data_IF_296517696042
#
_entry.id   IF_296517696042
#
_cell.length_a   1.000
_cell.length_b   1.000
_cell.length_c   1.000
_cell.angle_alpha   90.00
_cell.angle_beta   90.00
_cell.angle_gamma   90.00
#
_symmetry.space_group_name_H-M   'P 1'
#
loop_
_entity.id
_entity.type
_entity.pdbx_description
1 polymer ?
#
# COMPACT_ATOMS: atom_id res chain seq x y z
N UNK A 1 -31.99 25.49 -47.81
CA UNK A 1 -32.73 24.59 -47.05
C UNK A 1 -31.77 23.11 -46.66
N UNK A 2 -31.34 22.84 -47.68
CA UNK A 2 -30.01 21.28 -47.89
C UNK A 2 -28.84 21.42 -46.90
N UNK A 3 -28.31 23.10 -46.88
CA UNK A 3 -27.20 23.78 -46.58
C UNK A 3 -27.24 23.87 -44.83
N UNK A 4 -28.81 23.75 -44.00
CA UNK A 4 -28.93 23.88 -42.99
C UNK A 4 -29.02 22.57 -42.30
N UNK A 5 -28.96 21.67 -43.31
CA UNK A 5 -29.90 20.49 -42.66
C UNK A 5 -28.36 19.31 -42.31
N UNK A 6 -27.19 19.61 -43.64
CA UNK A 6 -25.86 19.17 -43.12
C UNK A 6 -25.01 19.64 -42.05
N UNK A 7 -25.27 20.62 -41.99
CA UNK A 7 -24.84 21.75 -40.89
C UNK A 7 -25.28 21.12 -39.38
N UNK A 8 -26.58 21.10 -39.15
CA UNK A 8 -27.47 20.30 -37.76
C UNK A 8 -26.72 18.71 -37.54
N UNK A 9 -26.28 17.75 -38.55
CA UNK A 9 -25.93 16.30 -38.97
C UNK A 9 -24.56 16.38 -38.52
N UNK A 10 -23.67 17.46 -39.10
CA UNK A 10 -22.13 16.88 -38.51
C UNK A 10 -21.93 17.79 -37.23
N UNK A 11 -23.03 19.05 -36.73
CA UNK A 11 -22.57 19.13 -35.11
C UNK A 11 -23.46 17.84 -34.57
N UNK A 12 -24.13 17.03 -35.05
CA UNK A 12 -24.79 16.06 -34.44
C UNK A 12 -23.61 14.93 -33.95
N UNK A 13 -23.19 14.76 -34.93
CA UNK A 13 -21.81 13.54 -35.03
C UNK A 13 -20.51 13.75 -34.03
N UNK A 14 -20.84 15.29 -34.22
CA UNK A 14 -19.41 15.50 -33.16
C UNK A 14 -20.07 15.60 -32.16
N UNK A 15 -21.23 16.28 -31.28
CA UNK A 15 -21.64 15.87 -29.92
C UNK A 15 -21.58 14.68 -29.79
N UNK A 16 -22.11 13.33 -30.44
CA UNK A 16 -22.15 12.17 -30.20
C UNK A 16 -20.83 11.60 -30.16
N UNK A 17 -19.34 12.09 -30.83
CA UNK A 17 -18.49 11.73 -30.71
C UNK A 17 -17.42 11.81 -29.20
N UNK A 18 -17.74 12.98 -28.79
CA UNK A 18 -17.28 14.00 -27.47
C UNK A 18 -18.21 13.23 -26.30
N UNK A 19 -19.47 12.70 -26.60
CA UNK A 19 -19.78 11.89 -25.46
C UNK A 19 -19.44 10.46 -25.53
N UNK A 20 -19.15 9.93 -26.46
CA UNK A 20 -18.36 8.77 -26.34
C UNK A 20 -17.22 8.70 -25.97
N UNK A 21 -15.97 9.90 -26.12
CA UNK A 21 -14.72 9.58 -25.77
C UNK A 21 -14.87 10.16 -23.98
N UNK A 22 -15.76 11.11 -23.22
CA UNK A 22 -16.46 11.39 -22.37
C UNK A 22 -16.42 9.88 -21.38
N UNK A 23 -16.77 8.55 -21.82
CA UNK A 23 -17.50 7.89 -21.18
C UNK A 23 -15.95 6.66 -20.97
N UNK A 24 -15.11 6.97 -20.86
CA UNK A 24 -13.96 6.27 -20.77
C UNK A 24 -13.06 6.49 -19.25
N UNK A 25 -13.74 6.68 -18.85
CA UNK A 25 -13.11 6.85 -17.13
C UNK A 25 -12.76 5.85 -16.46
N UNK A 26 -11.31 5.45 -16.94
CA UNK A 26 -10.98 3.88 -16.60
C UNK A 26 -10.44 4.14 -15.09
N UNK A 27 -11.18 3.21 -14.11
CA UNK A 27 -10.59 3.11 -13.13
C UNK A 27 -9.26 2.33 -12.99
N UNK A 28 -7.84 2.33 -12.76
CA UNK A 28 -6.92 1.62 -13.18
C UNK A 28 -6.22 1.09 -11.53
N UNK A 29 -6.73 1.59 -10.53
CA UNK A 29 -6.12 1.72 -9.26
C UNK A 29 -7.28 2.30 -8.19
N UNK A 30 -6.99 1.55 -6.76
CA UNK A 30 -7.94 1.79 -6.08
C UNK A 30 -8.26 3.61 -5.87
N UNK A 31 -9.47 3.82 -5.19
CA UNK A 31 -9.00 5.44 -4.89
C UNK A 31 -8.65 5.76 -4.01
N UNK A 32 -8.28 6.85 -3.45
CA UNK A 32 -7.51 7.57 -2.48
C UNK A 32 -7.96 7.07 -1.64
N UNK A 33 -7.75 6.91 0.17
CA UNK A 33 -8.49 6.68 1.34
C UNK A 33 -7.82 7.97 2.16
N UNK A 34 -7.69 9.42 2.31
CA UNK A 34 -7.06 10.13 3.39
C UNK A 34 -7.06 9.08 4.51
N UNK A 35 -8.20 8.78 5.16
CA UNK A 35 -8.28 7.91 6.39
C UNK A 35 -7.44 6.43 6.76
N UNK A 36 -7.09 6.12 5.81
CA UNK A 36 -5.97 5.06 5.53
C UNK A 36 -4.49 5.56 5.49
N UNK A 37 -4.34 7.03 4.84
CA UNK A 37 -3.29 7.86 4.79
C UNK A 37 -2.57 8.36 6.20
N UNK A 38 -3.70 8.85 6.71
CA UNK A 38 -3.51 9.55 8.27
C UNK A 38 -2.92 7.93 8.99
N UNK A 39 -4.13 7.17 9.49
CA UNK A 39 -3.74 5.77 9.95
C UNK A 39 -2.38 5.12 9.43
N UNK A 40 -1.89 5.31 8.15
CA UNK A 40 -0.48 4.70 8.25
C UNK A 40 0.85 5.84 8.80
N UNK A 41 0.32 7.06 8.41
CA UNK A 41 1.65 8.45 9.04
C UNK A 41 1.26 7.85 10.62
N UNK A 42 0.44 7.95 11.28
CA UNK A 42 0.35 7.74 12.78
C UNK A 42 0.57 6.05 13.29
N UNK A 43 0.81 5.02 12.53
CA UNK A 43 1.02 3.92 12.61
C UNK A 43 2.96 3.84 12.00
N UNK A 44 3.61 4.50 11.61
CA UNK A 44 4.45 5.07 11.07
C UNK A 44 5.25 5.94 12.41
N UNK A 45 4.53 6.86 12.67
CA UNK A 45 5.16 7.37 13.86
C UNK A 45 5.60 6.34 15.53
N UNK A 46 4.61 5.82 15.51
CA UNK A 46 4.05 4.64 16.80
C UNK A 46 5.13 3.89 16.37
N UNK A 47 5.60 3.12 15.07
CA UNK A 47 6.55 2.10 14.72
C UNK A 47 7.91 2.65 14.94
N UNK A 48 7.91 3.92 14.73
CA UNK A 48 9.15 4.59 14.64
C UNK A 48 9.78 4.53 16.35
N UNK A 49 8.94 4.85 17.03
CA UNK A 49 8.59 5.93 19.05
C UNK A 49 9.20 4.02 19.33
N UNK A 50 8.20 2.83 18.92
CA UNK A 50 8.50 1.50 19.57
C UNK A 50 10.27 1.65 19.17
N UNK A 51 10.54 1.33 17.65
CA UNK A 51 11.93 1.14 17.79
C UNK A 51 12.94 1.32 17.93
N UNK A 52 12.69 3.43 18.62
CA UNK A 52 13.00 3.93 19.16
C UNK A 52 13.83 3.42 20.69
N UNK A 53 12.50 3.15 21.08
CA UNK A 53 12.89 2.88 22.51
C UNK A 53 13.35 1.71 23.06
N UNK A 54 13.56 1.07 21.82
CA UNK A 54 14.88 -0.09 21.84
C UNK A 54 16.33 0.13 21.30
N UNK A 55 16.07 1.25 20.86
CA UNK A 55 17.77 1.51 20.09
C UNK A 55 18.81 1.02 21.00
N UNK A 56 18.89 1.02 22.07
CA UNK A 56 20.11 0.88 22.66
C UNK A 56 19.66 -0.88 23.08
N UNK A 57 19.51 -1.99 22.66
CA UNK A 57 19.03 -3.02 22.81
C UNK A 57 18.09 -3.00 24.40
N UNK A 58 17.48 -4.55 24.23
CA UNK A 58 17.22 -4.83 25.49
C UNK A 58 17.08 -5.90 25.97
N UNK A 59 16.38 -6.29 27.27
CA UNK A 59 16.39 -7.35 28.18
C UNK A 59 14.70 -8.23 27.89
N UNK A 60 14.86 -9.16 28.33
CA UNK A 60 13.51 -10.03 28.50
C UNK A 60 12.92 -9.80 29.44
N UNK A 61 14.12 -9.20 30.47
CA UNK A 61 12.93 -8.58 31.91
C UNK A 61 12.38 -7.70 31.89
N UNK A 62 12.98 -6.60 30.66
CA UNK A 62 12.10 -4.96 30.17
C UNK A 62 10.88 -5.33 29.51
N UNK A 63 10.72 -6.71 28.54
CA UNK A 63 9.86 -6.88 27.63
C UNK A 63 8.49 -6.09 28.40
N UNK A 64 8.15 -6.81 29.36
CA UNK A 64 6.79 -6.35 29.91
C UNK A 64 5.95 -4.74 29.81
N UNK A 65 7.38 -4.20 29.83
CA UNK A 65 7.35 -2.04 29.87
C UNK A 65 7.05 -1.90 28.47
N UNK A 66 7.37 -2.78 27.52
CA UNK A 66 7.17 -2.61 25.46
C UNK A 66 5.63 -3.20 24.98
N UNK A 67 5.28 -4.52 26.00
CA UNK A 67 4.50 -5.28 25.65
C UNK A 67 2.96 -4.51 24.76
N UNK A 68 2.62 -3.90 25.75
CA UNK A 68 1.47 -3.01 25.18
C UNK A 68 1.96 -2.39 23.65
N UNK A 69 2.76 -1.37 23.92
CA UNK A 69 3.18 -0.78 22.68
C UNK A 69 3.33 -1.60 21.47
N UNK A 70 4.35 -2.59 21.66
CA UNK A 70 3.76 -3.60 20.30
C UNK A 70 2.84 -4.15 20.04
N UNK A 71 1.78 -4.49 21.36
CA UNK A 71 0.27 -5.07 20.61
C UNK A 71 -0.54 -3.60 19.82
N UNK A 72 0.02 -2.66 20.37
CA UNK A 72 -0.77 -1.54 19.92
C UNK A 72 -0.16 -1.19 18.01
N UNK A 73 0.83 -1.35 17.83
CA UNK A 73 1.45 -1.40 16.85
C UNK A 73 1.24 -2.26 15.60
N UNK A 74 0.82 -3.83 16.31
CA UNK A 74 1.10 -4.75 15.28
C UNK A 74 -0.74 -4.55 14.83
N UNK A 75 -1.42 -4.73 16.01
CA UNK A 75 -3.09 -4.16 15.94
C UNK A 75 -3.27 -3.17 14.83
N UNK A 76 -2.64 -1.95 14.62
CA UNK A 76 -2.79 -0.73 14.06
C UNK A 76 -2.15 -1.22 12.69
N UNK A 77 -1.22 -2.03 12.29
CA UNK A 77 -0.64 -2.32 11.08
C UNK A 77 -1.47 -3.18 10.27
N UNK A 78 -1.91 -4.15 11.15
CA UNK A 78 -3.03 -5.28 10.54
C UNK A 78 -4.49 -4.23 9.97
N UNK A 79 -4.53 -3.88 11.14
CA UNK A 79 -5.96 -3.19 10.98
C UNK A 79 -6.09 -2.35 9.51
N UNK A 80 -4.73 -1.17 9.28
CA UNK A 80 -4.71 -0.90 8.18
C UNK A 80 -4.42 -1.78 6.90
N UNK A 81 -3.45 -2.80 6.73
CA UNK A 81 -3.23 -4.20 5.91
C UNK A 81 -4.92 -4.52 5.38
N UNK A 82 -5.80 -4.65 6.26
CA UNK A 82 -7.14 -5.05 6.09
C UNK A 82 -8.24 -4.14 5.51
N UNK A 83 -8.00 -3.01 5.96
CA UNK A 83 -8.23 -1.82 5.06
C UNK A 83 -7.87 -1.62 3.66
N UNK A 84 -6.45 -1.43 3.84
CA UNK A 84 -5.76 -1.31 2.58
C UNK A 84 -6.21 -2.52 1.14
N UNK A 85 -6.18 -3.61 1.80
CA UNK A 85 -6.95 -4.74 1.04
C UNK A 85 -8.48 -5.23 0.84
N UNK A 86 -9.37 -4.41 1.56
CA UNK A 86 -10.80 -4.27 1.13
C UNK A 86 -10.54 -3.35 -0.12
N UNK A 87 -10.20 -2.84 -0.55
CA UNK A 87 -10.49 -1.76 -1.39
C UNK A 87 -10.54 -2.32 -2.56
N UNK A 88 -11.37 -1.96 -4.01
CA UNK A 88 -11.88 -2.55 -4.87
C UNK A 88 -10.68 -2.33 -5.66
N UNK A 89 -10.20 -3.52 -6.40
CA UNK A 89 -8.98 -3.42 -7.00
C UNK A 89 -9.57 -3.53 -8.52
N UNK A 90 -9.99 -2.55 -9.50
CA UNK A 90 -10.44 -2.64 -11.42
C UNK A 90 -9.68 -4.15 -11.76
N UNK A 91 -10.68 -5.16 -12.25
CA UNK A 91 -10.06 -6.17 -12.64
C UNK A 91 -9.92 -5.46 -14.69
N UNK A 92 -8.59 -5.55 -15.09
CA UNK A 92 -8.24 -5.67 -16.42
C UNK A 92 -8.05 -6.58 -17.08
N UNK A 93 -8.26 -7.31 -17.92
CA UNK A 93 -8.27 -8.11 -18.58
C UNK A 93 -6.84 -8.56 -19.88
N UNK A 94 -5.72 -7.18 -19.04
CA UNK A 94 -5.20 -6.70 -19.88
C UNK A 94 -3.92 -7.46 -19.38
N UNK A 95 -3.81 -7.70 -17.89
CA UNK A 95 -2.84 -8.77 -17.44
C UNK A 95 -2.52 -9.98 -17.76
N UNK A 96 -4.25 -10.69 -17.69
CA UNK A 96 -4.16 -12.18 -18.59
C UNK A 96 -3.57 -11.93 -20.66
N UNK A 97 -4.32 -11.04 -20.79
CA UNK A 97 -3.88 -10.35 -21.92
C UNK A 97 -2.05 -10.81 -22.77
N UNK A 98 -1.39 -9.88 -21.26
CA UNK A 98 -0.03 -10.07 -21.59
C UNK A 98 0.44 -11.22 -21.11
N UNK A 99 -0.18 -11.88 -20.30
CA UNK A 99 0.53 -13.11 -20.13
C UNK A 99 1.04 -14.30 -20.57
N UNK A 100 -0.09 -13.98 -21.70
CA UNK A 100 -0.96 -14.95 -22.92
C UNK A 100 0.46 -14.90 -24.32
N UNK A 101 0.81 -13.37 -23.82
CA UNK A 101 1.77 -13.11 -25.38
C UNK A 101 3.08 -12.95 -24.48
N UNK A 102 3.41 -13.01 -23.10
CA UNK A 102 5.11 -13.09 -23.10
C UNK A 102 5.22 -14.53 -22.54
N UNK A 103 4.04 -15.72 -22.33
CA UNK A 103 4.19 -16.52 -21.75
C UNK A 103 4.47 -16.83 -20.19
N UNK A 104 4.15 -17.30 -19.38
CA UNK A 104 3.93 -17.43 -17.84
C UNK A 104 5.93 -17.38 -17.07
N UNK A 105 6.73 -17.66 -17.90
CA UNK A 105 8.04 -17.99 -17.65
C UNK A 105 9.33 -16.93 -17.58
N UNK A 106 8.45 -16.28 -18.28
CA UNK A 106 9.31 -14.73 -19.05
C UNK A 106 8.33 -13.84 -18.67
N UNK A 107 7.22 -13.58 -18.51
CA UNK A 107 6.19 -12.32 -18.32
C UNK A 107 7.51 -11.93 -17.23
N UNK A 108 7.97 -9.96 -17.69
CA UNK A 108 8.35 -9.28 -16.65
C UNK A 108 7.32 -9.61 -15.45
N UNK A 109 7.80 -9.31 -14.32
CA UNK A 109 7.02 -9.39 -12.97
C UNK A 109 7.09 -7.87 -13.35
N UNK A 110 6.61 -7.53 -14.45
CA UNK A 110 5.82 -5.75 -13.88
C UNK A 110 5.95 -5.69 -12.66
N UNK A 111 6.71 -4.63 -11.84
CA UNK A 111 7.29 -4.50 -11.01
C UNK A 111 6.17 -4.13 -10.55
N UNK A 112 5.94 -5.36 -9.54
CA UNK A 112 4.44 -5.38 -8.96
C UNK A 112 4.58 -4.72 -7.62
N UNK A 113 4.24 -3.07 -8.02
CA UNK A 113 3.97 -2.15 -7.04
C UNK A 113 3.63 -2.65 -5.97
N UNK A 114 4.20 -3.08 -4.95
CA UNK A 114 3.85 -3.85 -3.71
C UNK A 114 2.45 -3.08 -3.26
N UNK A 115 1.59 -3.44 -3.48
CA UNK A 115 0.34 -2.87 -2.82
C UNK A 115 0.89 -2.07 -1.02
N UNK A 116 0.13 -1.07 -0.76
CA UNK A 116 -0.05 -0.67 0.88
C UNK A 116 -0.07 -1.74 1.86
N UNK A 117 -1.23 -2.67 1.57
CA UNK A 117 -1.45 -3.92 1.86
C UNK A 117 -0.68 -4.95 2.47
N UNK A 118 0.34 -5.16 1.16
CA UNK A 118 1.29 -6.02 1.16
C UNK A 118 2.85 -5.27 2.05
N UNK A 119 2.91 -4.26 1.69
CA UNK A 119 3.73 -3.60 2.62
C UNK A 119 3.20 -3.62 3.77
N UNK A 120 2.20 -3.12 4.77
CA UNK A 120 1.61 -3.01 5.78
C UNK A 120 1.80 -4.49 6.71
N UNK A 121 1.52 -5.32 6.07
CA UNK A 121 1.36 -6.60 6.28
C UNK A 121 2.95 -7.25 6.25
N UNK A 122 3.68 -6.59 5.55
CA UNK A 122 5.55 -7.09 6.33
C UNK A 122 5.72 -5.92 7.35
N UNK A 123 5.12 -4.75 7.44
CA UNK A 123 5.65 -4.13 8.52
C UNK A 123 5.07 -4.71 9.95
N UNK A 124 4.24 -5.23 9.52
CA UNK A 124 3.42 -6.18 10.96
C UNK A 124 4.01 -6.97 11.10
N UNK A 125 4.39 -8.42 10.34
CA UNK A 125 5.07 -9.47 10.95
C UNK A 125 6.77 -8.96 10.85
N UNK A 126 7.49 -8.17 10.35
CA UNK A 126 8.69 -7.47 11.66
C UNK A 126 8.74 -7.01 12.70
N UNK A 127 7.35 -6.17 12.70
CA UNK A 127 7.24 -5.62 14.35
C UNK A 127 6.87 -7.00 14.68
N UNK A 128 5.98 -7.88 14.87
CA UNK A 128 5.51 -9.23 15.42
C UNK A 128 7.25 -10.24 15.86
N UNK A 129 8.12 -10.23 14.89
CA UNK A 129 9.28 -11.05 14.93
C UNK A 129 9.81 -10.43 15.92
N UNK A 130 10.11 -8.69 16.01
CA UNK A 130 10.94 -8.21 16.83
C UNK A 130 10.28 -8.68 18.80
N UNK A 131 9.25 -8.18 18.50
CA UNK A 131 8.10 -8.38 19.91
C UNK A 131 8.73 -9.92 20.47
N UNK A 132 8.60 -11.40 19.30
CA UNK A 132 8.87 -12.79 19.42
C UNK A 132 10.21 -12.74 20.39
N UNK A 133 11.36 -11.61 19.45
CA UNK A 133 12.64 -12.01 20.06
C UNK A 133 13.22 -11.07 21.36
N UNK A 134 12.41 -10.20 21.60
CA UNK A 134 12.51 -8.75 22.77
C UNK A 134 11.01 -10.09 24.13
N UNK A 135 10.41 -10.52 23.95
CA UNK A 135 10.17 -11.42 24.38
C UNK A 135 10.44 -12.86 24.80
N UNK A 136 11.66 -13.47 23.72
CA UNK A 136 12.35 -14.72 24.09
C UNK A 136 13.48 -14.03 25.29
N UNK A 137 14.75 -13.29 24.46
CA UNK A 137 15.85 -12.77 25.34
C UNK A 137 16.36 -11.05 24.91
N UNK A 138 15.12 -10.43 24.89
CA UNK A 138 15.84 -9.29 24.55
C UNK A 138 16.06 -8.91 22.85
N UNK A 139 16.33 -7.49 22.45
CA UNK A 139 17.02 -7.15 21.51
C UNK A 139 17.95 -6.60 21.30
N UNK A 140 19.24 -7.02 20.93
CA UNK A 140 20.16 -6.13 20.54
C UNK A 140 20.10 -5.18 20.04
N UNK A 141 20.91 -4.00 19.90
CA UNK A 141 20.73 -2.57 19.17
C UNK A 141 21.07 -3.44 17.97
N UNK A 142 21.93 -3.99 17.31
CA UNK A 142 21.77 -4.36 16.23
C UNK A 142 20.84 -5.06 15.46
N UNK A 143 20.21 -5.91 15.99
CA UNK A 143 18.92 -6.89 15.90
C UNK A 143 17.90 -5.76 15.42
N UNK A 144 17.72 -4.83 16.51
CA UNK A 144 16.82 -3.40 16.35
C UNK A 144 17.36 -2.79 14.61
N UNK A 145 18.48 -2.22 14.56
CA UNK A 145 18.85 -1.90 13.15
C UNK A 145 18.23 -2.50 12.18
N UNK A 146 18.48 -3.89 12.37
CA UNK A 146 18.30 -4.64 11.82
C UNK A 146 16.47 -4.59 11.08
N UNK A 147 15.35 -4.79 12.02
CA UNK A 147 13.93 -4.46 12.20
C UNK A 147 13.79 -3.18 11.72
N UNK A 148 14.74 -2.26 12.38
CA UNK A 148 13.83 -0.74 11.38
C UNK A 148 14.46 -0.53 10.32
N UNK A 149 15.49 -1.25 9.39
CA UNK A 149 15.79 -1.28 7.85
C UNK A 149 14.51 -1.94 7.66
N UNK A 150 14.32 -2.82 7.73
CA UNK A 150 13.18 -3.75 7.23
C UNK A 150 11.75 -3.32 7.60
N UNK A 151 11.97 -2.51 8.44
CA UNK A 151 9.99 -1.52 8.65
C UNK A 151 10.18 -0.56 8.09
N UNK A 152 11.32 0.33 7.61
CA UNK A 152 11.38 0.76 6.63
C UNK A 152 11.52 1.14 5.45
N UNK A 153 11.42 -0.02 4.56
CA UNK A 153 11.79 -0.70 3.54
C UNK A 153 10.34 -0.34 2.69
N UNK A 154 9.40 -1.56 3.97
CA UNK A 154 7.92 -1.82 4.11
C UNK A 154 7.36 -0.35 3.84
N UNK A 155 7.68 0.49 5.01
CA UNK A 155 7.15 2.05 5.19
C UNK A 155 7.06 2.56 4.11
N UNK A 156 7.95 3.31 3.37
CA UNK A 156 8.18 4.04 2.03
C UNK A 156 7.67 3.39 0.90
N UNK A 157 7.83 1.76 0.68
CA UNK A 157 6.53 1.06 0.22
C UNK A 157 5.12 1.76 0.09
N UNK A 158 4.31 1.21 1.26
CA UNK A 158 3.21 1.47 1.47
C UNK A 158 2.79 2.85 1.76
N UNK A 159 3.73 4.11 2.04
CA UNK A 159 3.52 5.54 1.65
C UNK A 159 3.87 6.41 0.53
N UNK A 160 4.44 5.65 -0.35
CA UNK A 160 4.81 5.58 -2.04
C UNK A 160 4.10 5.43 -3.09
N UNK A 161 3.21 4.14 -2.28
CA UNK A 161 2.09 3.77 -3.02
C UNK A 161 0.96 4.48 -2.70
N UNK A 162 0.63 5.02 -1.33
CA UNK A 162 -0.73 5.92 -1.26
C UNK A 162 -0.28 6.91 -1.77
N UNK A 163 0.55 7.77 -1.61
CA UNK A 163 0.60 9.33 -2.15
C UNK A 163 0.09 9.46 -3.83
N UNK A 164 0.68 8.11 -4.46
CA UNK A 164 0.41 7.86 -5.63
C UNK A 164 -0.82 7.75 -5.99
N UNK A 165 -2.00 7.67 -4.94
CA UNK A 165 -3.32 7.41 -5.11
C UNK A 165 -4.16 8.91 -5.15
N UNK A 166 -3.42 9.90 -4.55
CA UNK A 166 -3.87 11.28 -3.98
C UNK A 166 -3.76 12.22 -5.81
N UNK A 167 -4.07 11.58 -7.19
CA UNK A 167 -4.36 12.67 -8.11
C UNK A 167 -4.57 13.43 -7.93
#
# INVERSE_FOLDING_TARGET
MQTLMAVKFRASILVALVVTLAACATQLAPLYDKALVDGLTSANADTMELIASAAGGTTKETFPSREAQYNKVIGSLDALALQAAARPVPTNNVFDAVKKIVGSSNAPVLSQVISSSTALAGISETVSKMRETDKKQGVTGLEVQAFKGQALIYMDQALTYEAALER
#
